data_IF_441157845132
#
_entry.id   IF_441157845132
#
_cell.length_a   1.000
_cell.length_b   1.000
_cell.length_c   1.000
_cell.angle_alpha   90.00
_cell.angle_beta   90.00
_cell.angle_gamma   90.00
#
_symmetry.space_group_name_H-M   'P 1'
#
loop_
_entity.id
_entity.type
_entity.pdbx_description
1 polymer ?
#
# COMPACT_ATOMS: atom_id res chain seq x y z
N UNK A 1 -62.30 22.91 17.85
CA UNK A 1 -62.02 22.95 16.38
C UNK A 1 -60.79 22.27 16.56
N UNK A 2 -60.75 20.88 15.35
CA UNK A 2 -59.74 19.79 15.31
C UNK A 2 -58.03 20.23 15.58
N UNK A 3 -57.40 19.13 15.89
CA UNK A 3 -57.74 17.79 15.92
C UNK A 3 -55.95 17.71 14.75
N UNK A 4 -55.22 16.90 14.92
CA UNK A 4 -53.89 16.19 14.46
C UNK A 4 -52.38 16.12 14.66
N UNK A 5 -51.25 15.45 14.99
CA UNK A 5 -51.74 14.48 15.45
C UNK A 5 -50.17 13.66 15.97
N UNK A 6 -49.64 12.67 16.27
CA UNK A 6 -48.20 11.90 16.52
C UNK A 6 -47.73 11.29 15.44
N UNK A 7 -46.34 11.72 15.31
CA UNK A 7 -45.39 10.46 14.85
C UNK A 7 -43.97 10.54 15.41
N UNK A 8 -43.93 9.62 16.54
CA UNK A 8 -43.60 8.38 16.77
C UNK A 8 -41.63 7.87 16.38
N UNK A 9 -41.15 7.12 17.27
CA UNK A 9 -39.63 7.54 17.57
C UNK A 9 -39.17 6.39 15.79
N UNK A 10 -37.46 6.67 15.47
CA UNK A 10 -36.58 6.21 14.85
C UNK A 10 -35.53 6.07 16.02
N UNK A 11 -35.22 5.86 16.62
CA UNK A 11 -34.26 4.90 17.27
C UNK A 11 -33.37 4.21 16.37
N UNK A 12 -32.34 4.78 15.27
CA UNK A 12 -31.22 4.19 14.31
C UNK A 12 -30.26 3.68 15.57
N UNK A 13 -30.43 2.41 15.48
CA UNK A 13 -29.17 1.54 15.93
C UNK A 13 -28.01 2.13 15.26
N UNK A 14 -26.89 1.99 16.35
CA UNK A 14 -25.80 2.59 15.96
C UNK A 14 -25.15 0.82 16.13
N UNK A 15 -24.81 0.20 15.06
CA UNK A 15 -24.13 -1.15 15.13
C UNK A 15 -22.41 -0.46 14.91
N UNK A 16 -22.37 -0.78 15.76
CA UNK A 16 -21.06 -0.16 15.93
C UNK A 16 -20.11 -1.14 15.23
N UNK A 17 -19.51 -0.70 13.89
CA UNK A 17 -18.48 -1.31 13.19
C UNK A 17 -17.59 -0.51 13.82
N UNK A 18 -16.48 -1.77 14.57
CA UNK A 18 -15.40 -1.35 15.63
C UNK A 18 -14.29 -0.84 14.76
N UNK A 19 -13.87 0.48 14.75
CA UNK A 19 -12.25 0.34 14.59
C UNK A 19 -11.63 -0.60 15.09
N UNK A 20 -11.03 -1.34 15.24
CA UNK A 20 -10.24 -2.04 16.19
C UNK A 20 -8.83 -1.73 15.59
N UNK A 21 -8.07 -0.83 16.35
CA UNK A 21 -6.68 -0.48 16.25
C UNK A 21 -6.07 -1.90 15.88
N UNK A 22 -5.24 -2.34 14.41
CA UNK A 22 -4.41 -3.06 14.89
C UNK A 22 -3.19 -3.27 16.41
N UNK A 23 -3.32 -4.11 16.66
CA UNK A 23 -2.25 -4.21 17.90
C UNK A 23 -0.47 -4.15 17.21
N UNK A 24 0.07 -2.99 17.38
CA UNK A 24 1.36 -3.03 16.58
C UNK A 24 1.82 -3.80 17.95
N UNK A 25 2.06 -4.80 17.55
CA UNK A 25 3.34 -5.60 18.23
C UNK A 25 4.72 -4.84 18.41
N UNK A 26 4.69 -4.31 19.75
CA UNK A 26 6.49 -3.76 19.81
C UNK A 26 7.12 -4.79 19.64
N UNK A 27 8.48 -3.84 18.80
CA UNK A 27 9.80 -4.72 18.41
C UNK A 27 10.46 -5.18 19.57
N UNK A 28 10.62 -6.35 19.85
CA UNK A 28 12.10 -7.45 20.36
C UNK A 28 12.95 -7.40 19.35
N UNK A 29 13.87 -6.28 19.70
CA UNK A 29 15.29 -6.73 18.92
C UNK A 29 16.20 -7.43 19.75
N UNK A 30 16.38 -8.82 19.47
CA UNK A 30 17.50 -9.42 19.91
C UNK A 30 18.51 -10.01 18.88
N UNK A 31 19.85 -9.72 19.54
CA UNK A 31 20.80 -9.87 18.32
C UNK A 31 21.32 -11.54 18.30
N UNK A 32 21.07 -12.11 16.90
CA UNK A 32 21.41 -13.23 16.40
C UNK A 32 23.22 -12.88 16.23
N UNK A 33 23.65 -13.82 17.07
CA UNK A 33 25.09 -14.25 16.76
C UNK A 33 25.53 -14.99 15.60
N UNK A 34 26.07 -14.81 13.93
CA UNK A 34 26.56 -15.90 13.27
C UNK A 34 27.77 -15.37 12.65
N UNK A 35 28.79 -16.64 12.96
CA UNK A 35 29.76 -16.55 12.39
C UNK A 35 30.46 -16.45 11.29
N UNK A 36 31.41 -15.23 10.77
CA UNK A 36 32.25 -15.01 10.00
C UNK A 36 32.92 -16.63 9.62
N UNK A 37 32.91 -17.36 8.01
CA UNK A 37 33.81 -17.84 7.71
C UNK A 37 34.14 -16.90 5.95
N UNK A 38 35.38 -16.46 5.60
CA UNK A 38 36.16 -15.59 4.17
C UNK A 38 36.22 -16.79 3.63
N UNK A 39 36.05 -17.32 2.29
CA UNK A 39 36.30 -17.86 1.01
C UNK A 39 38.33 -17.74 0.78
N UNK A 40 39.35 -18.19 0.31
CA UNK A 40 39.86 -17.62 -0.25
C UNK A 40 40.01 -17.66 -1.86
N UNK A 41 40.67 -16.79 -2.09
CA UNK A 41 40.69 -16.05 -3.17
C UNK A 41 42.00 -17.07 -4.01
N UNK A 42 41.90 -17.85 -5.41
CA UNK A 42 43.09 -17.80 -6.10
C UNK A 42 42.56 -17.26 -7.73
N UNK A 43 43.16 -16.05 -8.27
CA UNK A 43 43.53 -16.17 -9.23
C UNK A 43 44.64 -16.94 -10.12
N UNK A 44 44.41 -17.57 -11.04
CA UNK A 44 45.08 -18.19 -12.39
C UNK A 44 44.54 -17.33 -13.90
N UNK A 45 45.52 -16.37 -14.27
CA UNK A 45 45.39 -16.07 -15.69
C UNK A 45 46.50 -16.84 -16.29
N UNK A 46 45.48 -17.51 -17.32
CA UNK A 46 46.80 -18.17 -18.85
C UNK A 46 45.67 -17.88 -19.88
N UNK A 47 46.75 -17.24 -20.51
CA UNK A 47 46.10 -16.86 -22.27
C UNK A 47 47.21 -17.47 -22.78
N UNK A 48 47.05 -18.02 -24.95
CA UNK A 48 46.01 -18.67 -25.46
C UNK A 48 46.86 -19.68 -26.51
N UNK A 49 46.05 -20.74 -26.73
CA UNK A 49 46.88 -21.45 -28.10
C UNK A 49 45.58 -21.72 -28.51
N UNK A 50 45.75 -20.80 -30.24
CA UNK A 50 45.27 -21.33 -31.41
C UNK A 50 45.78 -22.47 -32.02
N UNK A 51 44.43 -23.38 -33.12
CA UNK A 51 44.34 -23.73 -33.95
C UNK A 51 43.65 -25.14 -34.22
N UNK A 52 42.40 -24.58 -34.81
CA UNK A 52 42.19 -25.21 -36.15
C UNK A 52 41.48 -26.93 -36.13
N UNK A 53 40.32 -26.91 -36.46
CA UNK A 53 39.38 -28.54 -37.30
C UNK A 53 38.11 -28.88 -36.19
N UNK A 54 37.14 -29.10 -36.53
CA UNK A 54 36.47 -28.84 -37.72
C UNK A 54 35.04 -29.07 -37.70
N UNK A 55 33.91 -28.81 -38.63
CA UNK A 55 32.88 -28.67 -38.85
C UNK A 55 32.13 -29.67 -38.27
N UNK A 56 30.56 -29.23 -37.81
CA UNK A 56 29.50 -29.61 -37.93
C UNK A 56 28.35 -28.85 -38.09
N UNK A 57 27.36 -28.81 -38.80
CA UNK A 57 26.41 -28.40 -39.05
C UNK A 57 25.33 -28.28 -38.05
N UNK A 58 24.68 -26.68 -37.60
CA UNK A 58 23.14 -26.92 -37.66
C UNK A 58 22.70 -25.03 -38.04
N UNK A 59 21.66 -25.04 -38.70
CA UNK A 59 20.77 -24.27 -38.05
C UNK A 59 20.98 -23.01 -37.02
N UNK A 60 21.04 -21.95 -37.83
CA UNK A 60 21.08 -20.68 -36.88
C UNK A 60 20.06 -19.93 -37.35
N UNK A 61 18.77 -20.52 -36.10
CA UNK A 61 17.49 -20.02 -35.61
C UNK A 61 18.05 -18.86 -34.82
N UNK A 62 18.56 -17.51 -34.95
CA UNK A 62 18.64 -16.21 -34.07
C UNK A 62 17.49 -16.60 -33.24
N UNK A 63 17.54 -16.77 -31.83
CA UNK A 63 16.32 -16.65 -31.05
C UNK A 63 16.13 -15.23 -31.29
N UNK A 64 14.89 -14.71 -31.59
CA UNK A 64 14.91 -13.61 -30.92
C UNK A 64 13.98 -13.65 -29.47
N UNK A 65 15.32 -13.28 -29.04
CA UNK A 65 15.12 -12.90 -27.61
C UNK A 65 14.11 -11.52 -27.26
N UNK A 66 12.73 -12.08 -27.44
CA UNK A 66 11.82 -11.32 -27.28
C UNK A 66 11.81 -10.72 -25.90
N UNK A 67 12.43 -9.44 -25.44
CA UNK A 67 12.66 -9.18 -24.31
C UNK A 67 11.37 -9.05 -23.55
N UNK A 68 11.10 -9.93 -22.83
CA UNK A 68 9.57 -10.19 -22.13
C UNK A 68 9.59 -9.02 -21.07
N UNK A 69 8.41 -8.20 -21.26
CA UNK A 69 8.55 -6.21 -20.25
C UNK A 69 7.70 -6.79 -19.43
N UNK A 70 8.66 -6.83 -18.14
CA UNK A 70 8.23 -7.31 -16.27
C UNK A 70 7.06 -6.78 -16.09
N UNK A 71 6.51 -7.92 -16.05
CA UNK A 71 5.61 -7.62 -15.10
C UNK A 71 4.98 -6.49 -14.06
N UNK A 72 4.06 -5.77 -14.21
CA UNK A 72 3.77 -4.82 -13.15
C UNK A 72 4.25 -5.11 -11.66
N UNK A 73 3.92 -6.46 -11.42
CA UNK A 73 4.63 -6.72 -10.06
C UNK A 73 6.28 -6.68 -9.82
N UNK A 74 6.81 -7.10 -10.82
CA UNK A 74 8.61 -7.06 -11.10
C UNK A 74 8.91 -5.41 -10.91
N UNK A 75 8.06 -4.93 -11.91
CA UNK A 75 8.21 -3.26 -11.93
C UNK A 75 7.97 -2.32 -11.10
N UNK A 76 6.94 -3.02 -9.94
CA UNK A 76 6.55 -2.57 -8.66
C UNK A 76 7.70 -2.40 -7.52
N UNK A 77 8.26 -3.88 -6.94
CA UNK A 77 9.30 -4.44 -6.67
C UNK A 77 10.90 -3.40 -7.03
N UNK A 78 11.02 -3.63 -8.16
CA UNK A 78 12.32 -2.25 -8.64
C UNK A 78 12.26 -1.38 -8.19
N UNK A 79 10.55 -0.29 -8.49
CA UNK A 79 10.66 0.72 -7.87
C UNK A 79 10.57 0.82 -6.12
N UNK A 80 9.99 0.53 -5.55
CA UNK A 80 9.89 0.12 -4.52
C UNK A 80 11.64 -0.13 -3.33
N UNK A 81 12.57 -0.86 -3.92
CA UNK A 81 13.91 -1.55 -3.93
C UNK A 81 14.71 -0.15 -3.47
N UNK A 82 14.55 1.07 -4.60
CA UNK A 82 15.21 2.25 -4.47
C UNK A 82 15.21 3.20 -2.82
N UNK A 83 16.16 3.48 -2.54
CA UNK A 83 16.23 4.96 -1.39
C UNK A 83 14.74 5.22 -0.92
N UNK A 84 14.47 5.48 0.07
CA UNK A 84 12.71 5.68 0.53
C UNK A 84 12.28 7.07 -0.27
N UNK A 85 13.88 8.06 -0.19
CA UNK A 85 13.44 9.63 -0.82
C UNK A 85 13.33 9.30 -2.62
N UNK A 86 13.75 8.15 -2.75
CA UNK A 86 13.94 8.40 -4.58
C UNK A 86 12.70 7.19 -5.13
N UNK A 87 12.04 6.50 -4.35
CA UNK A 87 10.52 5.63 -4.91
C UNK A 87 9.94 6.20 -5.58
N UNK A 88 9.34 6.63 -6.70
CA UNK A 88 8.41 7.41 -7.28
C UNK A 88 7.13 6.83 -6.55
N UNK A 89 6.21 7.58 -5.78
CA UNK A 89 5.32 7.23 -5.44
C UNK A 89 4.02 6.96 -5.90
N UNK A 90 3.83 8.24 -7.00
CA UNK A 90 2.76 7.75 -8.29
C UNK A 90 2.77 6.88 -9.05
N UNK A 91 4.23 6.42 -9.35
CA UNK A 91 4.26 5.01 -10.29
C UNK A 91 4.33 3.93 -9.46
N UNK A 92 5.26 4.26 -8.18
CA UNK A 92 4.59 2.84 -7.26
C UNK A 92 2.78 2.15 -7.66
N UNK A 93 2.30 3.39 -7.15
CA UNK A 93 0.99 3.35 -7.06
C UNK A 93 0.28 2.88 -8.30
N UNK A 94 0.52 3.43 -9.22
CA UNK A 94 -0.35 2.93 -10.91
C UNK A 94 0.83 1.78 -11.00
N UNK A 95 1.54 1.21 -10.71
CA UNK A 95 2.12 -0.11 -11.21
C UNK A 95 1.37 -1.26 -10.16
N UNK A 96 0.73 -0.72 -8.84
CA UNK A 96 -0.18 -1.89 -8.09
C UNK A 96 -1.69 -1.23 -8.62
N UNK A 97 -1.95 -0.25 -9.20
CA UNK A 97 -3.54 -0.08 -10.16
C UNK A 97 -3.25 -1.10 -11.55
N UNK A 98 -1.92 -1.12 -12.15
CA UNK A 98 -2.14 -2.02 -13.09
C UNK A 98 -2.22 -3.34 -13.14
N UNK A 99 -1.78 -3.61 -11.85
CA UNK A 99 -2.35 -5.74 -11.92
C UNK A 99 -4.24 -5.27 -12.04
N UNK A 100 -4.97 -4.59 -11.53
CA UNK A 100 -6.10 -4.85 -11.46
C UNK A 100 -6.20 -4.52 -12.99
N UNK A 101 -5.76 -3.40 -13.69
CA UNK A 101 -6.06 -2.92 -14.96
C UNK A 101 -4.93 -2.62 -15.55
N UNK A 102 -4.93 -4.73 -16.52
CA UNK A 102 -3.34 -4.79 -17.45
C UNK A 102 -3.38 -3.64 -18.59
N UNK A 103 -4.09 -2.50 -18.85
CA UNK A 103 -4.00 -2.43 -20.28
C UNK A 103 -3.90 -0.70 -19.74
N UNK A 104 -3.90 -0.33 -17.99
CA UNK A 104 -3.83 1.24 -17.83
C UNK A 104 -2.13 1.24 -17.98
N UNK A 105 -2.34 2.31 -19.19
CA UNK A 105 -1.27 3.24 -18.99
C UNK A 105 -0.83 4.12 -18.24
N UNK A 106 0.52 4.01 -17.87
CA UNK A 106 1.04 4.48 -16.67
C UNK A 106 1.37 6.06 -16.80
N UNK A 107 2.48 5.90 -17.74
CA UNK A 107 2.57 7.53 -17.88
C UNK A 107 1.92 8.55 -18.46
N UNK A 108 0.36 8.04 -18.70
CA UNK A 108 -0.63 9.26 -19.05
C UNK A 108 -0.69 9.55 -18.17
N UNK A 109 -1.36 8.91 -16.64
CA UNK A 109 -1.17 9.45 -15.27
C UNK A 109 -0.28 9.76 -14.42
N UNK A 110 0.60 9.86 -14.75
CA UNK A 110 1.88 10.69 -14.48
C UNK A 110 2.12 12.14 -14.96
N UNK A 111 1.93 12.03 -16.05
CA UNK A 111 1.78 13.50 -17.11
C UNK A 111 0.27 14.11 -16.36
N UNK A 112 -0.45 13.58 -16.22
CA UNK A 112 -1.57 14.38 -15.80
C UNK A 112 -1.18 15.00 -14.41
N UNK A 113 -0.18 14.64 -13.82
CA UNK A 113 0.12 15.19 -12.47
C UNK A 113 0.75 16.09 -12.52
N UNK A 114 1.68 16.49 -13.89
CA UNK A 114 2.66 17.10 -13.85
C UNK A 114 1.73 18.20 -14.58
N UNK A 115 0.82 18.30 -15.41
CA UNK A 115 -0.55 19.11 -15.69
C UNK A 115 -0.99 19.78 -15.16
N UNK A 116 -1.36 19.40 -13.55
CA UNK A 116 -1.93 19.77 -12.78
C UNK A 116 -1.09 20.41 -11.79
N UNK A 117 0.32 20.27 -11.99
CA UNK A 117 1.41 21.51 -11.32
C UNK A 117 1.37 22.66 -12.38
N UNK A 118 1.58 22.54 -13.53
CA UNK A 118 1.83 23.25 -14.77
C UNK A 118 0.27 24.48 -14.38
N UNK A 119 -1.38 24.02 -14.15
CA UNK A 119 -1.85 24.70 -13.90
C UNK A 119 -1.68 25.54 -12.72
N UNK A 120 -1.37 25.21 -11.81
CA UNK A 120 -0.70 26.38 -10.55
C UNK A 120 0.30 26.88 -10.70
N UNK A 121 0.86 26.69 -11.58
CA UNK A 121 2.20 27.62 -11.92
C UNK A 121 1.87 28.75 -12.82
N UNK A 122 1.07 28.17 -13.91
CA UNK A 122 0.60 29.48 -14.75
C UNK A 122 -0.34 30.66 -13.81
N UNK A 123 -0.93 30.30 -13.09
CA UNK A 123 -1.83 31.11 -12.18
C UNK A 123 -0.79 31.87 -10.86
N UNK A 124 0.24 31.47 -10.75
CA UNK A 124 0.82 32.09 -9.86
C UNK A 124 2.21 33.67 -10.34
N UNK A 125 1.98 34.12 -11.98
CA UNK A 125 2.34 35.20 -12.03
C UNK A 125 3.82 35.40 -11.60
N UNK A 126 4.78 34.48 -11.54
CA UNK A 126 6.12 33.94 -11.09
C UNK A 126 6.30 34.39 -9.23
N UNK A 127 4.95 34.32 -8.19
CA UNK A 127 5.08 34.03 -7.06
C UNK A 127 5.50 32.63 -6.67
N UNK A 128 6.71 32.60 -5.84
CA UNK A 128 7.25 31.84 -5.07
C UNK A 128 6.80 31.19 -3.70
N UNK A 129 6.46 32.04 -3.19
CA UNK A 129 6.09 32.65 -1.38
C UNK A 129 5.16 31.04 -1.11
N UNK A 130 5.71 30.15 -0.31
CA UNK A 130 5.54 28.91 -0.44
C UNK A 130 3.80 28.47 0.47
N UNK A 131 3.42 30.06 1.06
CA UNK A 131 2.04 29.38 1.49
C UNK A 131 0.94 30.02 0.27
N UNK A 132 1.66 30.92 -0.51
CA UNK A 132 0.99 31.76 -1.78
C UNK A 132 0.70 30.38 -2.64
N UNK A 133 1.90 29.63 -2.75
CA UNK A 133 2.00 28.62 -3.64
C UNK A 133 0.66 27.39 -3.55
N UNK A 134 1.01 27.15 -1.53
CA UNK A 134 -0.06 26.19 -0.89
C UNK A 134 -1.09 26.49 -1.52
N UNK A 135 -1.53 27.70 -0.51
CA UNK A 135 -3.11 28.25 -0.88
C UNK A 135 -3.80 27.54 -2.96
N UNK A 136 -2.70 27.90 -3.86
CA UNK A 136 -3.01 27.46 -5.33
C UNK A 136 -3.49 26.39 -5.35
N UNK A 137 -2.57 25.83 -4.89
CA UNK A 137 -2.42 24.35 -4.62
C UNK A 137 -3.59 23.88 -4.43
N UNK A 138 -4.31 24.08 -3.52
CA UNK A 138 -5.28 23.94 -2.81
C UNK A 138 -6.65 24.41 -3.52
N UNK A 139 -6.54 25.32 -4.02
CA UNK A 139 -8.00 25.82 -4.40
C UNK A 139 -7.76 24.88 -6.16
N UNK A 140 -6.54 24.53 -6.29
CA UNK A 140 -6.74 23.99 -7.95
C UNK A 140 -7.01 22.64 -7.68
N UNK A 141 -6.97 21.91 -6.41
CA UNK A 141 -7.19 20.64 -6.13
C UNK A 141 -9.09 20.12 -5.45
N UNK A 142 -8.90 20.99 -4.93
CA UNK A 142 -10.18 20.69 -4.17
C UNK A 142 -11.31 21.80 -4.27
N UNK A 143 -11.52 23.00 -4.99
CA UNK A 143 -12.26 23.94 -5.34
C UNK A 143 -12.12 23.65 -7.26
N UNK A 144 -11.19 24.04 -7.91
CA UNK A 144 -10.96 23.72 -9.49
C UNK A 144 -11.40 22.40 -10.06
N UNK A 145 -10.46 21.59 -9.58
CA UNK A 145 -10.69 20.20 -10.67
C UNK A 145 -11.30 19.25 -9.41
N UNK A 146 -12.18 19.62 -8.23
CA UNK A 146 -13.21 18.99 -7.76
C UNK A 146 -12.68 17.54 -7.12
N UNK A 147 -11.22 17.78 -6.61
CA UNK A 147 -10.74 16.37 -6.09
C UNK A 147 -11.79 16.57 -4.61
N UNK A 148 -12.61 15.46 -4.20
CA UNK A 148 -13.12 15.06 -2.82
C UNK A 148 -13.27 13.46 -2.65
N UNK A 149 -13.53 13.77 -1.21
CA UNK A 149 -13.67 12.52 -0.43
C UNK A 149 -15.20 11.47 -0.84
N UNK A 150 -14.60 10.47 -1.10
CA UNK A 150 -16.01 9.48 -1.18
C UNK A 150 -16.92 9.11 -0.18
N UNK A 151 -17.32 9.85 0.54
CA UNK A 151 -18.13 9.63 1.76
C UNK A 151 -19.12 8.32 1.86
N UNK A 152 -19.81 8.62 0.45
CA UNK A 152 -20.91 7.78 -0.06
C UNK A 152 -20.91 6.42 0.19
N UNK A 153 -19.82 6.02 -0.93
CA UNK A 153 -19.08 5.09 -1.06
C UNK A 153 -17.61 4.47 -0.41
N UNK A 154 -17.40 5.08 0.87
CA UNK A 154 -16.11 5.02 1.33
C UNK A 154 -15.34 3.74 0.85
N UNK A 155 -15.86 2.44 1.40
CA UNK A 155 -15.17 1.24 0.36
C UNK A 155 -15.30 0.40 -0.57
N UNK A 156 -15.54 1.50 -1.80
CA UNK A 156 -14.97 1.76 -2.99
C UNK A 156 -13.88 0.71 -3.39
N UNK A 157 -13.04 -0.49 -3.28
CA UNK A 157 -11.70 -0.17 -4.01
C UNK A 157 -11.31 0.82 -5.20
N UNK A 158 -12.03 1.24 -6.02
CA UNK A 158 -11.56 2.21 -6.87
C UNK A 158 -11.34 3.35 -5.92
N UNK A 159 -11.38 4.00 -5.05
CA UNK A 159 -10.32 4.87 -4.00
C UNK A 159 -9.43 4.77 -3.86
N UNK A 160 -8.97 3.32 -4.16
CA UNK A 160 -7.96 3.56 -3.32
C UNK A 160 -6.85 3.52 -4.51
N UNK A 161 -7.46 3.14 -5.88
CA UNK A 161 -6.29 2.81 -6.96
C UNK A 161 -6.16 5.10 -7.83
N UNK A 162 -4.99 4.84 -8.05
CA UNK A 162 -4.10 6.51 -7.83
C UNK A 162 -5.39 6.54 -9.38
N UNK A 163 -4.92 5.88 -10.47
CA UNK A 163 -6.21 6.18 -11.94
C UNK A 163 -7.49 6.44 -11.80
N UNK A 164 -8.06 5.82 -11.02
CA UNK A 164 -9.33 5.66 -10.27
C UNK A 164 -9.94 7.19 -9.94
N UNK A 165 -9.20 7.48 -8.99
CA UNK A 165 -9.00 8.86 -7.97
C UNK A 165 -8.42 10.31 -9.31
N UNK A 166 -7.60 9.57 -9.59
CA UNK A 166 -7.22 10.67 -10.68
C UNK A 166 -8.47 11.10 -12.06
N UNK A 167 -9.09 10.18 -12.38
CA UNK A 167 -10.57 10.23 -13.55
C UNK A 167 -11.18 10.88 -13.09
N UNK A 168 -12.03 10.24 -11.60
CA UNK A 168 -13.30 10.30 -10.66
C UNK A 168 -13.11 11.23 -9.78
N UNK A 169 -12.07 11.62 -9.49
CA UNK A 169 -11.70 12.66 -8.74
C UNK A 169 -12.34 12.38 -7.15
N UNK A 170 -12.49 11.14 -6.98
CA UNK A 170 -12.86 10.90 -5.62
C UNK A 170 -12.16 9.60 -5.07
N UNK A 171 -11.85 9.72 -3.84
CA UNK A 171 -10.41 9.14 -2.96
C UNK A 171 -10.89 8.80 -1.82
N UNK A 172 -9.98 8.06 -1.25
CA UNK A 172 -10.04 8.04 0.63
C UNK A 172 -8.43 8.98 1.08
N UNK A 173 -8.84 9.20 2.17
CA UNK A 173 -7.78 10.29 2.60
C UNK A 173 -6.49 10.13 2.32
N UNK A 174 -6.06 8.94 1.87
CA UNK A 174 -4.29 8.82 1.71
C UNK A 174 -4.39 8.49 0.01
N UNK A 175 -5.04 8.42 -0.86
CA UNK A 175 -5.05 8.91 -2.16
C UNK A 175 -5.21 10.14 -2.33
N UNK A 176 -5.64 10.98 -1.61
CA UNK A 176 -5.90 12.14 -1.90
C UNK A 176 -4.83 12.91 -1.28
N UNK A 177 -3.96 12.55 -0.68
CA UNK A 177 -3.33 13.32 0.02
C UNK A 177 -1.96 12.81 -1.01
N UNK A 178 -2.01 11.29 -1.83
CA UNK A 178 -0.83 11.01 -2.74
C UNK A 178 -0.78 12.01 -3.85
N UNK A 179 -2.28 12.55 -4.83
CA UNK A 179 -2.35 13.51 -5.15
C UNK A 179 -2.18 14.73 -4.98
N UNK A 180 -1.77 15.14 -3.58
CA UNK A 180 -1.89 16.62 -3.03
C UNK A 180 -0.48 16.61 -2.83
N UNK A 181 0.33 15.68 -2.44
CA UNK A 181 1.98 15.32 -1.88
C UNK A 181 2.53 15.36 -3.66
N UNK A 182 2.26 14.61 -4.53
CA UNK A 182 2.92 14.45 -5.94
C UNK A 182 2.87 15.83 -6.71
N UNK A 183 1.76 16.46 -6.67
CA UNK A 183 1.57 17.61 -7.50
C UNK A 183 2.45 19.09 -6.38
N UNK A 184 2.54 18.58 -5.23
CA UNK A 184 3.05 19.75 -3.89
C UNK A 184 4.87 19.68 -4.28
N UNK A 185 4.94 18.14 -4.39
CA UNK A 185 6.50 18.30 -4.90
C UNK A 185 6.96 18.59 -6.06
N UNK A 186 6.19 18.56 -7.09
CA UNK A 186 6.47 18.86 -8.63
C UNK A 186 6.33 20.75 -8.29
N UNK A 187 6.12 21.16 -7.67
CA UNK A 187 6.07 22.68 -6.97
C UNK A 187 7.12 22.91 -5.90
N UNK A 188 8.14 21.93 -5.63
CA UNK A 188 9.01 22.49 -4.63
C UNK A 188 8.63 22.42 -2.99
N UNK A 189 7.29 22.20 -2.89
CA UNK A 189 6.93 22.48 -1.71
C UNK A 189 7.25 21.61 -0.70
N UNK A 190 7.74 21.69 0.60
CA UNK A 190 8.15 21.10 1.51
C UNK A 190 7.10 20.20 2.53
N UNK A 191 6.62 19.53 1.75
CA UNK A 191 5.45 18.75 2.16
C UNK A 191 5.60 16.73 2.65
N UNK A 192 5.06 16.58 3.22
CA UNK A 192 5.27 15.02 3.89
C UNK A 192 3.31 14.38 4.30
N UNK A 193 3.57 13.59 4.03
CA UNK A 193 2.65 12.78 4.91
C UNK A 193 2.43 12.41 6.18
N UNK A 194 1.50 11.85 6.98
CA UNK A 194 1.39 12.15 8.05
C UNK A 194 0.21 10.87 8.33
N UNK A 195 0.99 9.56 8.99
CA UNK A 195 0.11 8.45 8.98
C UNK A 195 -0.72 8.52 10.88
N UNK A 196 -2.18 9.57 10.66
CA UNK A 196 -2.63 10.12 11.95
C UNK A 196 -3.39 8.79 11.79
N UNK A 197 -3.90 8.43 12.91
CA UNK A 197 -5.09 7.36 13.53
C UNK A 197 -6.17 7.54 12.61
N UNK A 198 -6.44 6.43 12.35
CA UNK A 198 -8.07 6.67 11.87
C UNK A 198 -8.24 7.45 10.12
N UNK A 199 -7.12 8.47 9.83
CA UNK A 199 -7.18 9.35 8.81
C UNK A 199 -5.90 9.55 8.14
N UNK A 200 -5.57 9.79 7.06
CA UNK A 200 -4.08 10.91 6.52
C UNK A 200 -4.43 12.19 6.30
N UNK A 201 -3.08 12.77 6.57
CA UNK A 201 -2.87 13.98 6.51
C UNK A 201 -1.52 14.17 5.73
N UNK A 202 -1.75 15.84 5.45
CA UNK A 202 -0.17 15.97 4.79
C UNK A 202 0.01 17.61 5.50
N UNK A 203 1.15 17.29 6.10
CA UNK A 203 2.14 18.08 6.71
C UNK A 203 2.85 18.68 5.28
N UNK A 204 2.23 20.69 5.55
CA UNK A 204 3.53 21.63 4.95
C UNK A 204 4.65 22.43 6.07
N UNK A 205 5.66 21.88 5.76
CA UNK A 205 6.64 22.69 6.77
C UNK A 205 6.97 23.58 6.09
N UNK A 206 6.54 25.14 6.55
CA UNK A 206 6.76 26.61 6.21
C UNK A 206 8.41 27.12 7.13
N UNK A 207 8.85 28.06 6.84
CA UNK A 207 9.82 28.64 8.19
C UNK A 207 9.81 28.54 9.38
N UNK A 208 8.83 29.24 9.47
CA UNK A 208 7.53 29.45 11.41
C UNK A 208 6.51 28.62 11.50
N UNK A 209 5.89 27.84 10.24
CA UNK A 209 4.48 27.55 10.50
C UNK A 209 4.41 25.82 10.01
N UNK A 210 3.75 25.02 10.90
CA UNK A 210 4.11 23.41 10.70
C UNK A 210 1.81 23.47 10.51
N UNK A 211 1.90 23.25 9.18
CA UNK A 211 0.19 22.99 9.08
C UNK A 211 0.04 21.66 7.98
N UNK A 212 -1.28 20.92 9.23
CA UNK A 212 -1.76 19.31 8.58
C UNK A 212 -2.92 20.18 7.60
N UNK A 213 -2.61 19.57 6.17
CA UNK A 213 -3.85 19.82 5.08
C UNK A 213 -5.03 18.60 5.37
N UNK A 214 -5.92 18.39 5.27
CA UNK A 214 -6.93 17.14 5.41
C UNK A 214 -7.65 16.90 3.62
N UNK A 215 -6.79 16.25 2.57
CA UNK A 215 -7.14 16.06 1.64
C UNK A 215 -8.95 15.74 1.50
N UNK A 216 -9.20 14.54 2.16
CA UNK A 216 -10.10 14.40 2.53
C UNK A 216 -11.44 15.77 2.52
N UNK A 217 -10.91 16.73 3.76
CA UNK A 217 -12.31 17.33 4.06
C UNK A 217 -11.39 18.52 2.91
N UNK A 218 -11.52 18.14 1.82
CA UNK A 218 -11.70 19.38 0.42
C UNK A 218 -10.21 20.67 1.03
N UNK A 219 -9.25 20.27 1.41
CA UNK A 219 -8.12 20.73 1.88
C UNK A 219 -7.93 21.41 2.76
N UNK A 220 -8.91 21.14 4.03
CA UNK A 220 -8.73 22.17 4.73
C UNK A 220 -7.51 22.26 5.72
N UNK A 221 -6.78 23.60 6.10
CA UNK A 221 -6.15 23.58 6.35
C UNK A 221 -6.01 24.20 8.18
N UNK A 222 -5.44 23.16 8.92
CA UNK A 222 -5.21 23.30 10.45
C UNK A 222 -3.78 23.47 10.69
N UNK A 223 -3.58 24.17 11.96
CA UNK A 223 -2.36 24.33 12.79
C UNK A 223 -2.19 22.25 13.19
N UNK A 224 -0.81 22.71 13.49
CA UNK A 224 -0.78 21.25 14.14
C UNK A 224 -0.72 20.45 15.34
N UNK A 225 -0.85 21.82 16.44
CA UNK A 225 -1.61 21.90 17.51
C UNK A 225 -2.82 21.69 17.61
N UNK A 226 -3.77 22.03 16.37
CA UNK A 226 -5.34 21.13 16.34
C UNK A 226 -5.02 20.11 16.42
N UNK A 227 -4.54 19.52 15.97
CA UNK A 227 -4.98 17.76 15.90
C UNK A 227 -5.32 16.80 17.07
N UNK A 228 -5.48 17.56 18.03
CA UNK A 228 -5.97 17.08 18.87
C UNK A 228 -7.91 17.26 18.72
N UNK A 229 -8.18 18.16 18.20
CA UNK A 229 -9.83 17.83 17.50
C UNK A 229 -9.92 17.15 16.34
N UNK A 230 -9.42 16.57 15.70
CA UNK A 230 -9.65 15.60 14.51
C UNK A 230 -9.66 14.29 15.27
N UNK A 231 -9.02 14.13 16.52
CA UNK A 231 -9.11 12.77 16.79
C UNK A 231 -10.32 12.81 18.27
N UNK A 232 -10.51 14.19 18.52
CA UNK A 232 -11.98 14.17 19.28
C UNK A 232 -13.21 14.21 18.64
N UNK A 233 -12.84 14.23 16.89
CA UNK A 233 -14.14 13.95 16.19
C UNK A 233 -14.26 12.56 16.05
N UNK A 234 -12.97 11.73 15.60
CA UNK A 234 -13.03 10.71 15.23
C UNK A 234 -13.32 9.29 16.27
N UNK A 235 -12.57 9.73 17.75
CA UNK A 235 -12.77 8.88 18.48
C UNK A 235 -13.80 9.16 19.98
N UNK A 236 -13.82 10.09 19.81
CA UNK A 236 -14.84 11.02 21.14
C UNK A 236 -14.00 11.30 21.94
N UNK A 237 -12.63 11.96 22.12
CA UNK A 237 -12.11 12.48 22.83
C UNK A 237 -11.34 11.39 23.80
N UNK A 238 -11.42 9.94 23.52
CA UNK A 238 -10.60 8.50 24.15
C UNK A 238 -9.39 8.75 23.82
N UNK A 239 -8.92 9.47 23.09
CA UNK A 239 -7.40 9.21 22.50
C UNK A 239 -6.81 10.36 22.64
N UNK A 240 -5.65 10.79 23.09
CA UNK A 240 -5.06 12.34 23.31
C UNK A 240 -3.96 11.65 21.85
N UNK A 241 -3.49 12.79 21.75
CA UNK A 241 -2.76 13.33 20.53
C UNK A 241 -1.52 12.74 21.17
N UNK A 242 -0.54 11.85 20.67
CA UNK A 242 0.92 11.42 20.59
C UNK A 242 1.75 12.45 19.35
N UNK A 243 3.11 12.60 19.52
CA UNK A 243 4.05 13.03 18.47
C UNK A 243 3.85 12.11 18.08
N UNK A 244 4.18 10.37 18.26
CA UNK A 244 4.22 9.21 16.88
C UNK A 244 3.41 9.97 16.19
N UNK A 245 1.68 10.07 16.23
CA UNK A 245 0.49 10.30 15.51
C UNK A 245 1.07 10.98 14.26
N UNK A 246 1.92 11.90 14.61
CA UNK A 246 2.26 13.43 13.79
C UNK A 246 3.12 13.14 13.06
N UNK A 247 4.43 11.63 13.00
CA UNK A 247 5.17 11.27 12.14
C UNK A 247 4.88 11.39 10.88
N UNK A 248 6.25 11.67 10.08
CA UNK A 248 6.18 11.54 8.69
C UNK A 248 5.87 10.24 8.01
N UNK A 249 4.71 9.91 7.45
CA UNK A 249 5.06 8.55 6.67
C UNK A 249 6.13 8.75 5.51
N UNK A 250 6.60 7.71 5.41
CA UNK A 250 7.83 7.40 4.37
C UNK A 250 7.27 7.00 3.07
N UNK A 251 7.53 7.37 1.87
CA UNK A 251 7.04 6.28 0.97
C UNK A 251 6.34 5.03 0.65
N UNK A 252 6.90 4.19 1.51
CA UNK A 252 6.96 2.56 2.02
C UNK A 252 6.07 2.13 2.54
N UNK A 253 5.73 3.07 3.61
CA UNK A 253 4.56 3.34 4.58
C UNK A 253 3.35 3.87 3.82
N UNK A 254 3.39 4.79 2.87
CA UNK A 254 1.90 5.35 1.95
C UNK A 254 1.70 3.76 0.92
N UNK A 255 2.88 3.43 0.73
CA UNK A 255 2.40 1.95 0.15
C UNK A 255 1.58 0.73 0.38
N UNK A 256 2.09 0.64 1.72
CA UNK A 256 1.58 -0.64 2.23
C UNK A 256 0.42 -0.32 3.16
N UNK A 257 0.00 1.44 3.10
CA UNK A 257 -1.10 1.55 3.86
C UNK A 257 -1.84 1.25 2.67
N UNK A 258 -1.82 2.48 1.39
CA UNK A 258 -2.54 1.67 0.29
C UNK A 258 -2.90 -0.05 0.19
N UNK A 259 -2.29 -0.74 -0.13
CA UNK A 259 -2.21 -2.03 0.02
C UNK A 259 -3.05 -2.60 0.92
N UNK A 260 -3.32 -2.27 2.39
CA UNK A 260 -3.75 -2.70 3.45
C UNK A 260 -4.91 -2.14 3.25
N UNK A 261 -5.22 -1.18 2.85
CA UNK A 261 -6.61 -0.17 2.09
C UNK A 261 -7.16 -1.65 1.44
N UNK A 262 -6.60 -1.65 0.16
CA UNK A 262 -7.03 -2.66 -0.97
C UNK A 262 -7.55 -4.46 -0.34
N UNK A 263 -6.56 -4.35 0.93
CA UNK A 263 -6.91 -5.95 1.37
C UNK A 263 -7.73 -6.13 2.39
N UNK A 264 -7.95 -4.78 3.00
CA UNK A 264 -9.15 -4.49 4.05
C UNK A 264 -10.51 -4.87 3.05
N UNK A 265 -11.03 -3.80 2.01
CA UNK A 265 -11.86 -3.99 1.35
C UNK A 265 -11.79 -5.19 0.40
N UNK A 266 -11.25 -6.10 -0.20
CA UNK A 266 -11.21 -7.50 -0.27
C UNK A 266 -11.53 -8.53 0.46
N UNK A 267 -10.94 -8.30 1.64
CA UNK A 267 -11.20 -9.65 2.77
C UNK A 267 -12.73 -9.36 3.15
N UNK A 268 -13.28 -8.04 3.28
CA UNK A 268 -14.42 -7.92 3.75
C UNK A 268 -15.04 -8.00 2.73
N UNK A 269 -15.14 -8.29 1.38
CA UNK A 269 -15.93 -8.85 0.08
C UNK A 269 -15.82 -10.51 -0.17
N UNK A 270 -14.97 -10.79 0.52
CA UNK A 270 -14.16 -12.22 0.99
C UNK A 270 -13.61 -12.38 -0.96
N UNK A 271 -13.17 -11.64 -1.70
CA UNK A 271 -12.18 -11.88 -2.12
C UNK A 271 -11.22 -12.19 -2.13
N UNK A 272 -10.64 -13.30 -1.96
CA UNK A 272 -9.27 -14.06 -1.05
C UNK A 272 -8.35 -14.11 -2.60
N UNK A 273 -8.90 -13.93 -3.47
CA UNK A 273 -7.86 -14.15 -4.36
C UNK A 273 -7.13 -12.56 -4.75
N UNK A 274 -7.86 -11.23 -4.65
CA UNK A 274 -7.63 -9.96 -4.85
C UNK A 274 -6.65 -9.62 -3.09
N UNK A 275 -7.10 -10.05 -2.38
CA UNK A 275 -6.88 -10.24 -1.15
C UNK A 275 -5.56 -10.86 -0.85
N UNK A 276 -5.27 -11.66 -1.18
CA UNK A 276 -3.24 -12.56 -1.58
C UNK A 276 -3.08 -11.91 -2.33
N UNK A 277 -3.18 -10.94 -3.34
CA UNK A 277 -2.58 -10.24 -4.30
C UNK A 277 -1.92 -8.94 -3.68
N UNK A 278 -2.52 -8.56 -2.45
CA UNK A 278 -2.29 -7.02 -2.36
C UNK A 278 -1.70 -7.53 -0.81
N UNK A 279 -1.73 -8.53 -0.36
CA UNK A 279 -0.63 -9.08 0.81
C UNK A 279 0.76 -9.19 0.30
N UNK A 280 0.60 -9.90 -1.08
CA UNK A 280 1.90 -10.29 -1.57
C UNK A 280 2.62 -8.91 -2.08
N UNK A 281 2.13 -8.43 -2.39
CA UNK A 281 2.56 -6.45 -2.61
C UNK A 281 3.46 -6.09 -1.31
N UNK A 282 2.66 -5.89 -0.35
CA UNK A 282 3.28 -5.89 0.81
C UNK A 282 4.35 -6.62 1.37
N UNK A 283 4.53 -7.77 0.98
CA UNK A 283 5.52 -8.98 1.78
C UNK A 283 6.89 -8.36 0.32
N UNK A 284 6.17 -7.62 -0.41
CA UNK A 284 7.40 -7.05 -1.49
C UNK A 284 7.81 -5.86 -0.78
N UNK A 285 7.46 -4.83 0.12
CA UNK A 285 7.84 -3.58 0.67
C UNK A 285 8.69 -4.17 2.01
N UNK A 286 7.78 -5.27 2.97
CA UNK A 286 8.32 -5.74 3.85
C UNK A 286 8.03 -7.40 4.06
N UNK A 287 9.35 -7.77 3.70
CA UNK A 287 9.41 -9.56 2.99
C UNK A 287 9.44 -10.30 4.60
N UNK A 288 9.58 -9.70 5.72
CA UNK A 288 9.97 -10.36 6.97
C UNK A 288 8.42 -10.37 8.06
N UNK A 289 7.53 -9.53 7.51
CA UNK A 289 6.42 -9.32 7.94
C UNK A 289 5.34 -10.35 8.94
N UNK A 290 5.32 -11.02 9.76
CA UNK A 290 4.79 -11.91 10.59
C UNK A 290 3.83 -12.06 10.61
N UNK A 291 2.50 -10.92 10.38
CA UNK A 291 1.21 -10.86 9.63
C UNK A 291 0.94 -10.93 8.92
N UNK A 292 1.55 -10.58 7.71
CA UNK A 292 1.72 -10.41 6.25
C UNK A 292 1.33 -11.88 6.12
N UNK A 293 2.78 -12.79 6.33
CA UNK A 293 2.84 -13.81 6.40
C UNK A 293 1.56 -15.03 6.46
N UNK A 294 1.60 -14.28 7.59
CA UNK A 294 0.37 -15.38 8.57
C UNK A 294 -0.60 -15.18 7.52
N UNK A 295 -1.36 -13.80 7.03
CA UNK A 295 -2.31 -13.84 6.04
C UNK A 295 -1.74 -14.27 4.70
N UNK A 296 -0.93 -14.56 4.39
CA UNK A 296 -0.54 -15.08 2.98
C UNK A 296 -1.48 -16.92 3.52
N UNK A 297 -0.38 -17.36 3.97
CA UNK A 297 -1.12 -18.44 4.49
C UNK A 297 -2.24 -19.06 4.42
N UNK A 298 -2.79 -18.06 5.25
CA UNK A 298 -4.62 -18.09 5.32
C UNK A 298 -5.39 -18.03 4.45
N UNK A 299 -4.84 -16.81 3.36
CA UNK A 299 -5.40 -16.86 2.39
C UNK A 299 -5.33 -17.81 1.30
N UNK A 300 -4.11 -18.57 0.84
CA UNK A 300 -3.48 -19.30 0.70
C UNK A 300 -4.42 -20.91 1.01
N UNK A 301 -4.35 -21.18 2.25
CA UNK A 301 -5.70 -22.04 2.67
C UNK A 301 -6.70 -22.18 2.53
N UNK A 302 -7.30 -20.99 2.17
CA UNK A 302 -9.19 -20.74 2.02
C UNK A 302 -9.16 -21.17 0.18
N UNK A 303 -8.13 -20.87 -0.68
CA UNK A 303 -8.01 -21.05 -2.00
C UNK A 303 -7.40 -22.66 -2.46
N UNK A 304 -7.80 -22.95 -1.79
CA UNK A 304 -6.95 -24.80 -1.33
C UNK A 304 -5.77 -25.11 -1.99
N UNK A 305 -4.90 -24.07 -1.41
CA UNK A 305 -3.13 -23.79 -2.35
C UNK A 305 -2.93 -24.46 -1.03
N UNK A 306 -2.96 -25.64 -0.56
CA UNK A 306 -2.40 -26.30 0.60
C UNK A 306 -0.92 -26.55 1.30
N UNK A 307 -0.17 -26.77 0.28
CA UNK A 307 1.22 -27.03 0.36
C UNK A 307 1.87 -25.32 0.64
N UNK A 308 1.52 -24.32 -0.38
CA UNK A 308 1.61 -23.18 -0.24
C UNK A 308 1.51 -22.74 1.61
N UNK A 309 0.12 -23.05 1.68
CA UNK A 309 -0.36 -22.60 2.90
C UNK A 309 0.36 -22.93 4.27
N UNK A 310 0.87 -24.21 3.94
CA UNK A 310 1.47 -24.97 4.88
C UNK A 310 2.52 -24.29 5.89
N UNK A 311 3.46 -24.08 4.37
CA UNK A 311 4.95 -23.42 4.82
C UNK A 311 4.89 -21.73 4.84
N UNK A 312 3.70 -21.20 4.70
CA UNK A 312 3.83 -20.07 5.43
C UNK A 312 3.41 -19.83 6.83
N UNK A 313 2.46 -20.79 7.05
CA UNK A 313 1.81 -20.41 8.75
C UNK A 313 2.64 -21.53 9.18
N UNK A 314 3.53 -22.62 9.06
CA UNK A 314 4.42 -23.14 9.97
C UNK A 314 5.57 -21.93 9.80
N UNK A 315 6.27 -21.20 8.99
CA UNK A 315 7.08 -20.40 9.14
C UNK A 315 7.26 -19.54 10.07
N UNK A 316 5.40 -19.13 10.43
CA UNK A 316 4.83 -17.94 11.42
C UNK A 316 4.81 -18.89 12.40
N UNK A 317 4.54 -19.80 12.71
CA UNK A 317 4.51 -20.50 13.93
C UNK A 317 5.91 -20.36 14.48
N UNK A 318 7.19 -20.95 13.97
CA UNK A 318 8.78 -20.80 14.21
C UNK A 318 8.92 -19.58 14.97
N UNK A 319 8.46 -18.30 13.80
CA UNK A 319 8.53 -17.03 14.20
C UNK A 319 8.41 -16.52 15.62
N UNK A 320 6.54 -16.55 15.95
CA UNK A 320 6.44 -16.28 17.08
C UNK A 320 5.27 -17.01 17.53
N UNK A 321 6.12 -17.92 18.21
CA UNK A 321 4.97 -18.85 19.03
C UNK A 321 4.28 -19.29 19.38
N UNK A 322 4.54 -17.72 20.36
CA UNK A 322 3.52 -17.36 21.43
C UNK A 322 2.77 -15.66 21.21
N UNK A 323 2.45 -15.35 19.89
CA UNK A 323 1.27 -15.03 19.32
C UNK A 323 -0.17 -15.09 19.31
N UNK A 324 -0.60 -13.85 20.26
CA UNK A 324 -1.86 -14.31 20.74
C UNK A 324 -2.86 -15.37 19.98
N UNK A 325 -2.58 -15.36 18.54
CA UNK A 325 -3.70 -16.33 17.66
C UNK A 325 -2.85 -17.39 17.06
N UNK A 326 -1.45 -17.66 17.68
CA UNK A 326 -0.82 -19.41 17.60
C UNK A 326 -1.91 -20.30 17.67
N UNK A 327 -2.28 -20.24 18.66
CA UNK A 327 -3.52 -21.73 18.71
C UNK A 327 -4.11 -22.14 17.65
N UNK A 328 -4.66 -20.88 17.61
CA UNK A 328 -5.95 -20.95 15.78
C UNK A 328 -4.76 -21.29 14.73
N UNK A 329 -3.66 -20.76 14.55
CA UNK A 329 -3.49 -21.17 13.31
C UNK A 329 -2.63 -22.30 13.65
N UNK A 330 -1.95 -23.11 14.88
CA UNK A 330 -1.77 -24.61 15.03
C UNK A 330 -3.09 -25.51 14.64
N UNK A 331 -3.98 -25.04 14.99
CA UNK A 331 -5.03 -26.14 14.59
C UNK A 331 -5.26 -26.03 13.28
N UNK A 332 -5.49 -25.05 12.63
CA UNK A 332 -5.44 -24.25 11.18
C UNK A 332 -4.44 -25.73 10.06
N UNK A 333 -2.95 -25.33 10.75
CA UNK A 333 -2.10 -26.50 10.14
C UNK A 333 -2.32 -27.65 10.27
N UNK A 334 -2.59 -28.15 11.69
CA UNK A 334 -3.26 -29.73 11.60
C UNK A 334 -4.40 -29.98 10.48
N UNK A 335 -6.18 -29.25 10.56
CA UNK A 335 -6.91 -29.40 9.81
C UNK A 335 -6.29 -29.68 8.53
N UNK A 336 -5.05 -28.74 7.91
CA UNK A 336 -4.85 -28.82 6.80
C UNK A 336 -3.83 -29.79 5.86
N UNK A 337 -3.13 -30.36 6.91
CA UNK A 337 -2.39 -31.83 7.02
C UNK A 337 -3.50 -32.94 6.91
N UNK A 338 -4.62 -33.24 7.82
CA UNK A 338 -5.44 -34.17 7.69
C UNK A 338 -6.17 -34.34 6.18
N UNK A 339 -6.44 -33.02 6.13
CA UNK A 339 -7.04 -32.90 4.81
C UNK A 339 -6.35 -33.13 3.09
N UNK A 340 -5.27 -33.03 3.19
CA UNK A 340 -4.23 -32.87 1.86
C UNK A 340 -3.90 -34.61 2.29
N UNK A 341 -3.76 -35.26 2.94
CA UNK A 341 -3.41 -36.56 2.92
C UNK A 341 -4.44 -37.59 2.53
N UNK A 342 -5.85 -36.83 2.32
CA UNK A 342 -6.97 -37.91 2.25
C UNK A 342 -7.16 -37.42 0.54
N UNK A 343 -6.72 -36.84 -0.12
CA UNK A 343 -6.85 -36.21 -1.27
C UNK A 343 -5.55 -36.92 -2.31
N UNK A 344 -4.51 -37.45 -1.60
CA UNK A 344 -3.44 -38.80 -2.32
C UNK A 344 -3.85 -39.53 -2.26
N UNK A 345 -4.37 -40.33 -1.48
CA UNK A 345 -4.57 -41.58 -1.00
C UNK A 345 -6.05 -42.35 -2.39
N UNK A 346 -6.76 -41.55 -2.95
CA UNK A 346 -8.00 -41.80 -3.17
C UNK A 346 -7.41 -41.91 -4.99
N UNK A 347 -6.36 -41.63 -5.47
CA UNK A 347 -5.42 -41.73 -6.97
C UNK A 347 -5.46 -42.85 -7.33
N UNK A 348 -4.94 -44.01 -6.37
CA UNK A 348 -3.88 -45.15 -6.78
C UNK A 348 -4.94 -46.53 -6.45
N UNK A 349 -6.27 -46.48 -6.65
CA UNK A 349 -7.25 -47.24 -6.89
C UNK A 349 -8.27 -47.26 -7.61
N UNK A 350 -7.92 -47.65 -9.21
CA UNK A 350 -8.53 -48.43 -9.89
C UNK A 350 -7.81 -49.22 -10.20
N UNK A 351 -8.23 -50.64 -10.47
CA UNK A 351 -7.53 -51.73 -11.16
C UNK A 351 -8.26 -52.13 -12.02
#
# INVERSE_FOLDING_TARGET
MRRMETVQRMRVRMVGSGWKLPHEGGSCFAPARGRHRDPPDRLEQCTPVAAVGETHSSEGWKKVVTLSVPSPRRRFAQEVDRPDDQVDLARAALLVAQEEYPQLPVEPYLSRLDALAEEVKGRLSNETAPLVVLQELLDALFHRNAFRGNREAYYDPRNSFLNDVLDRKRGIPLTLGMVLLEVGWRLELPMTGVNFPGHFLVRFEGEEVRLLVDPFDGGRVRFEDEAQDLLDRVYGGMVRVQPAFLRAASRRDMLVRLLTNLKGVYLNARDHRRALAAVERILVIHPTSPSEIRDRGTLLARMGRTEEALEQLEWYLDYAPEAADAGRIRTLVEELRTTGGESEGMGGRRG
#
